data_IF_606666040328
#
_entry.id   IF_606666040328
#
_cell.length_a   1.000
_cell.length_b   1.000
_cell.length_c   1.000
_cell.angle_alpha   90.00
_cell.angle_beta   90.00
_cell.angle_gamma   90.00
#
_symmetry.space_group_name_H-M   'P 1'
#
loop_
_entity.id
_entity.type
_entity.pdbx_description
1 polymer ?
#
# COMPACT_ATOMS: atom_id res chain seq x y z
N UNK A 1 -14.31 -41.03 16.44
CA UNK A 1 -13.06 -40.01 16.24
C UNK A 1 -13.07 -39.67 14.27
N UNK A 2 -12.78 -38.88 13.82
CA UNK A 2 -11.79 -38.76 13.22
C UNK A 2 -11.92 -37.69 11.45
N UNK A 3 -13.39 -37.47 11.32
CA UNK A 3 -13.95 -36.63 10.43
C UNK A 3 -13.99 -35.21 10.09
N UNK A 4 -13.95 -34.38 11.25
CA UNK A 4 -13.92 -32.98 10.87
C UNK A 4 -12.44 -32.44 11.25
N UNK A 5 -11.58 -32.70 11.29
CA UNK A 5 -10.68 -32.45 11.22
C UNK A 5 -9.24 -32.22 10.45
N UNK A 6 -9.73 -32.69 9.10
CA UNK A 6 -9.26 -32.63 7.76
C UNK A 6 -9.78 -31.16 6.91
N UNK A 7 -11.05 -30.66 7.25
CA UNK A 7 -11.53 -29.56 6.64
C UNK A 7 -10.90 -28.39 7.59
N UNK A 8 -10.71 -28.41 8.78
CA UNK A 8 -10.16 -27.10 9.81
C UNK A 8 -8.65 -26.82 8.73
N UNK A 9 -7.99 -28.09 8.87
CA UNK A 9 -6.59 -28.29 8.05
C UNK A 9 -6.47 -27.82 7.12
N UNK A 10 -6.98 -27.97 6.04
CA UNK A 10 -6.92 -27.38 4.96
C UNK A 10 -7.20 -26.40 4.50
N UNK A 11 -8.18 -25.37 5.22
CA UNK A 11 -8.60 -24.27 5.48
C UNK A 11 -7.03 -23.07 6.32
N UNK A 12 -6.56 -23.83 7.02
CA UNK A 12 -4.84 -22.90 7.35
C UNK A 12 -3.96 -23.08 6.44
N UNK A 13 -3.71 -24.12 5.29
CA UNK A 13 -3.01 -24.30 4.39
C UNK A 13 -3.19 -23.36 3.38
N UNK A 14 -4.72 -22.91 3.31
CA UNK A 14 -5.16 -21.74 2.25
C UNK A 14 -4.57 -20.31 3.24
N UNK A 15 -4.76 -20.32 4.26
CA UNK A 15 -4.47 -18.75 5.18
C UNK A 15 -3.34 -17.75 4.17
N UNK A 16 -2.40 -18.22 3.57
CA UNK A 16 -1.28 -17.32 3.01
C UNK A 16 -1.88 -16.93 2.00
N UNK A 17 -2.59 -17.13 1.27
CA UNK A 17 -3.58 -16.17 0.04
C UNK A 17 -5.29 -15.40 0.09
N UNK A 18 -5.10 -14.88 1.27
CA UNK A 18 -6.29 -14.36 1.42
C UNK A 18 -5.08 -13.47 1.17
N UNK A 19 -5.66 -12.74 -0.11
CA UNK A 19 -5.29 -11.66 -0.78
C UNK A 19 -4.94 -10.23 0.10
N UNK A 20 -3.87 -9.46 -0.21
CA UNK A 20 -3.27 -8.66 0.77
C UNK A 20 -4.64 -7.09 0.37
N UNK A 21 -5.42 -6.43 1.43
CA UNK A 21 -6.32 -5.89 1.92
C UNK A 21 -5.50 -4.58 0.73
N UNK A 22 -6.57 -3.73 0.60
CA UNK A 22 -6.43 -2.51 -0.71
C UNK A 22 -6.52 -1.42 0.59
N UNK A 23 -5.95 -1.78 1.58
CA UNK A 23 -5.60 -0.55 3.02
C UNK A 23 -4.18 -0.91 3.12
N UNK A 24 -3.90 -2.28 3.16
CA UNK A 24 -2.87 -2.73 3.23
C UNK A 24 -1.33 -2.15 2.17
N UNK A 25 -2.14 -2.69 1.28
CA UNK A 25 -1.10 -1.90 0.12
C UNK A 25 -0.82 -0.76 -0.22
N UNK A 26 -2.29 0.12 0.37
CA UNK A 26 -1.55 1.35 0.32
C UNK A 26 -0.80 2.34 1.47
N UNK A 27 -0.83 1.01 2.67
CA UNK A 27 -0.23 1.60 3.68
C UNK A 27 1.23 1.43 3.13
N UNK A 28 1.58 0.00 2.52
CA UNK A 28 2.86 0.00 2.32
C UNK A 28 3.78 1.00 1.00
N UNK A 29 2.55 1.10 0.24
CA UNK A 29 3.26 2.49 -0.76
C UNK A 29 3.20 3.69 -0.28
N UNK A 30 2.62 3.99 0.76
CA UNK A 30 2.98 4.99 2.23
C UNK A 30 4.27 4.91 2.85
N UNK A 31 4.63 3.76 3.48
CA UNK A 31 5.48 3.46 3.83
C UNK A 31 6.95 3.44 3.12
N UNK A 32 6.82 3.24 1.65
CA UNK A 32 8.10 3.38 0.70
C UNK A 32 8.05 4.93 0.60
N UNK A 33 6.97 5.80 0.48
CA UNK A 33 7.21 7.15 0.05
C UNK A 33 7.98 7.63 1.46
N UNK A 34 7.76 7.20 2.54
CA UNK A 34 8.45 7.83 3.50
C UNK A 34 9.52 7.45 4.10
N UNK A 35 9.66 6.01 3.69
CA UNK A 35 11.63 5.62 3.19
C UNK A 35 12.21 6.71 2.19
N UNK A 36 11.71 7.17 1.15
CA UNK A 36 12.20 7.63 0.10
C UNK A 36 11.92 9.55 0.65
N UNK A 37 11.66 10.09 1.76
CA UNK A 37 11.58 10.87 2.01
C UNK A 37 12.19 11.15 3.93
N UNK A 38 13.31 10.19 4.01
CA UNK A 38 13.86 9.79 5.15
C UNK A 38 13.26 9.97 6.41
N UNK A 39 11.96 9.62 6.60
CA UNK A 39 10.80 9.56 7.70
C UNK A 39 10.03 10.78 7.64
N UNK A 40 10.05 12.07 7.03
CA UNK A 40 9.11 12.91 6.99
C UNK A 40 7.89 12.77 6.62
N UNK A 41 7.28 12.61 6.80
CA UNK A 41 5.69 12.48 7.12
C UNK A 41 4.68 13.42 6.64
N UNK A 42 5.66 15.23 7.10
CA UNK A 42 4.76 15.83 6.31
C UNK A 42 5.26 15.93 4.94
N UNK A 43 6.36 15.95 4.83
CA UNK A 43 6.53 15.94 2.97
C UNK A 43 6.04 15.18 2.36
N UNK A 44 5.79 13.78 2.90
CA UNK A 44 5.34 12.60 2.29
C UNK A 44 4.18 12.95 2.05
N UNK A 45 3.45 13.51 2.90
CA UNK A 45 2.19 13.98 2.64
C UNK A 45 1.13 15.19 1.76
N UNK A 46 2.40 15.98 1.70
CA UNK A 46 2.38 17.14 1.00
C UNK A 46 2.60 16.64 -0.24
N UNK A 47 3.38 15.60 -0.61
CA UNK A 47 3.68 15.08 -1.94
C UNK A 47 2.03 14.19 -2.39
N UNK A 48 1.34 13.23 -1.65
CA UNK A 48 0.53 12.89 -1.65
C UNK A 48 -0.45 14.31 -1.81
N UNK A 49 -0.48 15.21 -1.74
CA UNK A 49 -1.68 16.03 -1.64
C UNK A 49 -1.55 16.69 -2.82
N UNK A 50 -0.37 16.99 -3.80
CA UNK A 50 0.09 17.45 -4.31
C UNK A 50 -0.38 16.44 -5.80
N UNK A 51 -0.29 15.56 -5.70
CA UNK A 51 -0.93 14.57 -6.52
C UNK A 51 -2.43 14.82 -6.52
N UNK A 52 -3.10 14.67 -5.42
CA UNK A 52 -4.53 14.78 -4.92
C UNK A 52 -5.04 16.25 -5.81
N UNK A 53 -4.34 16.78 -5.64
CA UNK A 53 -4.85 18.15 -6.63
C UNK A 53 -4.62 18.31 -7.91
N UNK A 54 -3.50 17.13 -8.78
CA UNK A 54 -3.56 17.01 -9.75
C UNK A 54 -4.98 16.35 -10.31
N UNK A 55 -4.68 15.42 -9.96
CA UNK A 55 -5.71 14.42 -10.10
C UNK A 55 -6.56 13.82 -9.11
N UNK A 56 -8.14 14.81 -8.78
CA UNK A 56 -9.03 14.65 -7.92
C UNK A 56 -9.81 13.08 -8.24
N UNK A 57 -10.15 12.99 -9.12
CA UNK A 57 -10.98 11.57 -9.24
C UNK A 57 -9.71 10.20 -8.97
N UNK A 58 -8.41 10.83 -8.80
CA UNK A 58 -7.82 9.50 -8.54
C UNK A 58 -7.93 9.04 -6.82
N UNK A 59 -7.86 7.57 -6.63
CA UNK A 59 -8.01 6.99 -5.34
C UNK A 59 -6.62 7.39 -4.64
N UNK A 60 -6.65 7.40 -3.50
CA UNK A 60 -5.70 7.74 -2.56
C UNK A 60 -4.05 7.03 -2.83
N UNK A 61 -4.77 5.22 -3.13
CA UNK A 61 -3.24 4.70 -4.18
C UNK A 61 -2.65 5.05 -4.63
N UNK A 62 -3.74 5.77 -5.90
CA UNK A 62 -2.86 6.04 -7.04
C UNK A 62 -2.36 7.40 -7.16
N UNK A 63 -2.60 8.44 -6.22
CA UNK A 63 -1.99 10.00 -5.63
C UNK A 63 -0.28 9.30 -4.72
N UNK A 64 -0.75 8.51 -4.25
CA UNK A 64 0.67 7.44 -3.34
C UNK A 64 1.91 7.26 -4.71
N UNK A 65 1.15 6.22 -5.47
CA UNK A 65 1.67 5.93 -6.19
C UNK A 65 2.51 7.11 -7.08
N UNK A 66 1.52 8.04 -8.08
CA UNK A 66 2.55 8.60 -8.89
C UNK A 66 3.37 10.04 -7.71
N UNK A 67 2.99 10.08 -7.04
CA UNK A 67 4.11 10.91 -5.37
C UNK A 67 5.36 9.93 -5.90
N UNK A 68 5.34 8.66 -5.10
CA UNK A 68 6.57 8.25 -5.60
C UNK A 68 6.88 8.33 -6.91
N UNK A 69 6.28 8.07 -8.06
CA UNK A 69 7.02 7.70 -9.32
C UNK A 69 7.25 9.26 -9.65
N UNK A 70 6.76 10.26 -9.54
CA UNK A 70 7.57 11.50 -9.11
C UNK A 70 8.74 11.67 -8.81
N UNK A 71 8.42 11.61 -7.44
CA UNK A 71 9.70 11.65 -6.39
C UNK A 71 10.81 10.87 -6.71
N UNK A 72 11.02 9.63 -7.28
CA UNK A 72 11.94 8.54 -7.66
C UNK A 72 12.45 9.54 -9.23
N UNK A 73 11.96 10.05 -10.37
CA UNK A 73 12.05 10.76 -11.78
C UNK A 73 12.63 12.08 -11.14
N UNK A 74 12.63 12.99 -10.33
CA UNK A 74 12.95 14.11 -9.78
C UNK A 74 14.21 14.22 -9.12
N UNK A 75 14.29 13.35 -8.32
CA UNK A 75 15.67 13.05 -7.59
C UNK A 75 16.42 11.44 -8.12
N UNK A 76 16.31 11.59 -9.16
CA UNK A 76 17.28 10.41 -9.67
C UNK A 76 18.57 10.97 -10.23
#
# INVERSE_FOLDING_TARGET
>A
MGIFAVAGFLFLLLRPFLGESSAEKEQRLFDALLLKTHGDKDLAQRLVDAERKRNPQGSRKVHIKEALTRWDRDNR
#
